data_IF_776296301226
#
_entry.id   IF_776296301226
#
_cell.length_a   1.000
_cell.length_b   1.000
_cell.length_c   1.000
_cell.angle_alpha   90.00
_cell.angle_beta   90.00
_cell.angle_gamma   90.00
#
_symmetry.space_group_name_H-M   'P 1'
#
loop_
_entity.id
_entity.type
_entity.pdbx_description
1 polymer ?
#
# COMPACT_ATOMS: atom_id res chain seq x y z
N UNK A 1 11.89 14.25 13.56
CA UNK A 1 12.47 13.27 12.75
C UNK A 1 11.37 12.55 11.72
N UNK A 2 10.53 12.13 12.68
CA UNK A 2 9.88 10.46 11.70
C UNK A 2 8.55 11.55 10.91
N UNK A 3 8.18 13.29 11.21
CA UNK A 3 7.69 13.66 10.40
C UNK A 3 7.84 14.30 9.48
N UNK A 4 9.64 14.36 8.93
CA UNK A 4 10.03 14.46 7.34
C UNK A 4 10.05 13.46 6.90
N UNK A 5 10.78 12.68 7.32
CA UNK A 5 10.56 11.48 6.42
C UNK A 5 8.95 10.79 5.85
N UNK A 6 8.32 11.01 6.98
CA UNK A 6 6.99 10.38 6.70
C UNK A 6 6.42 11.41 5.68
N UNK A 7 6.73 12.60 5.72
CA UNK A 7 6.32 13.77 4.27
C UNK A 7 7.22 13.44 3.37
N UNK A 8 8.48 13.28 3.16
CA UNK A 8 8.44 12.31 1.83
C UNK A 8 7.90 10.98 1.09
N UNK A 9 7.64 10.74 2.36
CA UNK A 9 6.87 9.09 1.60
C UNK A 9 5.60 9.14 1.32
N UNK A 10 4.38 10.14 2.12
CA UNK A 10 3.20 11.03 1.44
C UNK A 10 3.47 11.17 0.31
N UNK A 11 3.91 12.17 0.36
CA UNK A 11 4.20 13.17 -1.07
C UNK A 11 4.61 12.28 -1.95
N UNK A 12 5.19 11.54 -1.96
CA UNK A 12 5.90 10.71 -3.22
C UNK A 12 4.67 9.62 -3.64
N UNK A 13 4.33 9.05 -2.56
CA UNK A 13 3.09 8.59 -2.92
C UNK A 13 2.21 8.89 -3.24
N UNK A 14 1.49 9.70 -2.78
CA UNK A 14 0.28 10.99 -3.80
C UNK A 14 0.67 11.76 -4.72
N UNK A 15 2.17 11.79 -5.19
CA UNK A 15 2.49 11.96 -6.80
C UNK A 15 2.38 10.91 -7.81
N UNK A 16 2.85 9.31 -7.07
CA UNK A 16 2.51 8.25 -7.96
C UNK A 16 1.24 7.37 -7.74
N UNK A 17 0.27 7.85 -7.37
CA UNK A 17 -0.92 7.86 -7.09
C UNK A 17 -1.58 8.41 -8.25
N UNK A 18 -1.44 9.55 -7.49
CA UNK A 18 -2.01 10.79 -8.75
C UNK A 18 -1.65 10.47 -10.56
N UNK A 19 -0.11 10.39 -10.61
CA UNK A 19 0.41 9.89 -12.23
C UNK A 19 -0.30 8.74 -12.14
N UNK A 20 -0.31 7.62 -11.98
CA UNK A 20 -1.03 6.61 -12.59
C UNK A 20 -2.78 6.73 -12.88
N UNK A 21 -3.35 7.70 -12.01
CA UNK A 21 -5.16 7.67 -12.08
C UNK A 21 -4.93 8.53 -13.63
N UNK A 22 -4.29 9.24 -13.83
CA UNK A 22 -4.03 10.25 -15.01
C UNK A 22 -3.72 9.33 -16.02
N UNK A 23 -2.80 8.67 -16.03
CA UNK A 23 -2.53 7.45 -16.77
C UNK A 23 -3.51 6.56 -16.98
N UNK A 24 -4.34 5.95 -16.18
CA UNK A 24 -5.53 4.97 -16.54
C UNK A 24 -6.64 5.76 -16.68
N UNK A 25 -7.12 6.75 -16.28
CA UNK A 25 -8.10 6.70 -15.77
C UNK A 25 -9.27 7.02 -17.47
N UNK A 26 -8.70 7.48 -18.12
CA UNK A 26 -8.95 7.18 -19.52
C UNK A 26 -9.31 6.15 -20.28
N UNK A 27 -8.74 4.89 -19.69
CA UNK A 27 -8.60 3.57 -20.63
C UNK A 27 -9.58 2.40 -19.41
N UNK A 28 -9.33 2.54 -18.24
CA UNK A 28 -9.71 1.64 -17.26
C UNK A 28 -10.89 1.95 -16.39
N UNK A 29 -12.03 1.19 -16.18
CA UNK A 29 -12.76 1.47 -15.35
C UNK A 29 -12.26 2.18 -13.90
N UNK A 30 -13.08 3.10 -12.59
CA UNK A 30 -12.60 3.32 -11.08
C UNK A 30 -12.20 2.42 -10.68
N UNK A 31 -12.65 1.57 -10.64
CA UNK A 31 -11.95 0.44 -10.03
C UNK A 31 -10.85 -0.77 -10.36
N UNK A 32 -10.55 -0.53 -11.37
CA UNK A 32 -9.44 -0.89 -12.07
C UNK A 32 -8.44 -0.51 -11.92
N UNK A 33 -8.60 1.19 -12.07
CA UNK A 33 -7.59 2.24 -12.12
C UNK A 33 -7.44 2.81 -10.40
N UNK A 34 -8.49 2.21 -9.37
CA UNK A 34 -8.06 2.12 -8.29
C UNK A 34 -7.13 0.96 -7.40
N UNK A 35 -7.09 -0.21 -8.36
CA UNK A 35 -6.25 -1.04 -8.26
C UNK A 35 -5.28 -0.92 -8.54
N UNK A 36 -5.06 -0.73 -9.43
CA UNK A 36 -3.46 -0.17 -10.46
C UNK A 36 -2.85 1.02 -9.45
N UNK A 37 -3.64 1.66 -9.16
CA UNK A 37 -3.11 2.81 -8.38
C UNK A 37 -2.59 2.43 -7.01
N UNK A 38 -3.58 2.02 -6.45
CA UNK A 38 -2.70 0.90 -5.06
C UNK A 38 -1.69 0.07 -5.52
N UNK A 39 -1.23 -0.81 -6.82
CA UNK A 39 -0.21 -1.55 -6.77
C UNK A 39 1.18 -0.39 -6.93
N UNK A 40 0.78 0.16 -7.93
CA UNK A 40 2.00 1.52 -7.92
C UNK A 40 2.39 2.47 -6.97
N UNK A 41 1.43 2.34 -5.59
CA UNK A 41 1.87 3.55 -4.60
C UNK A 41 1.75 2.90 -2.96
N UNK A 42 1.09 2.05 -2.91
CA UNK A 42 0.94 1.35 -1.68
C UNK A 42 2.02 0.47 -1.15
N UNK A 43 2.44 0.55 -0.27
CA UNK A 43 3.25 -0.75 -0.07
C UNK A 43 3.66 -1.35 0.93
N UNK A 44 4.54 -2.81 1.17
CA UNK A 44 4.21 -3.59 1.95
C UNK A 44 4.88 -3.36 3.00
N UNK A 45 4.88 -2.49 4.17
CA UNK A 45 4.99 -1.80 5.03
C UNK A 45 5.12 -3.23 6.31
N UNK A 46 3.80 -3.78 6.80
CA UNK A 46 3.42 -4.81 7.67
C UNK A 46 4.59 -5.88 7.45
N UNK A 47 4.62 -6.55 6.18
CA UNK A 47 5.23 -7.86 5.97
C UNK A 47 6.73 -8.01 5.78
N UNK A 48 7.02 -6.89 4.98
CA UNK A 48 8.47 -6.41 4.28
C UNK A 48 9.00 -4.88 4.99
N UNK A 49 8.20 -4.21 5.06
CA UNK A 49 8.89 -2.87 5.68
C UNK A 49 9.59 -3.17 7.02
N UNK A 50 9.14 -3.86 8.20
CA UNK A 50 9.45 -4.60 9.45
C UNK A 50 10.61 -4.54 9.58
N UNK A 51 11.00 -6.05 8.70
CA UNK A 51 12.13 -6.75 8.40
C UNK A 51 13.07 -6.05 7.84
N UNK A 52 12.81 -5.19 6.73
CA UNK A 52 13.59 -4.17 6.47
C UNK A 52 14.00 -3.18 6.87
N UNK A 53 13.14 -2.63 7.71
CA UNK A 53 13.41 -1.38 8.30
C UNK A 53 14.61 -1.91 9.92
N UNK A 54 13.99 -3.11 10.64
CA UNK A 54 15.32 -3.74 11.57
C UNK A 54 16.50 -3.92 10.79
N UNK A 55 16.77 -4.28 9.73
CA UNK A 55 17.97 -4.99 8.66
C UNK A 55 18.89 -3.57 8.29
N UNK A 56 18.10 -2.48 7.63
CA UNK A 56 18.59 -1.93 6.85
C UNK A 56 18.79 -0.11 7.55
N UNK A 57 17.40 -0.34 8.64
CA UNK A 57 17.57 1.33 9.11
C UNK A 57 18.24 1.11 10.55
N UNK A 58 18.23 -0.31 11.07
CA UNK A 58 18.74 -0.76 12.54
C UNK A 58 17.12 -0.15 13.73
N UNK A 59 15.97 0.77 13.26
CA UNK A 59 14.99 0.74 13.59
C UNK A 59 13.68 0.95 12.58
N UNK A 60 12.75 -0.04 13.98
CA UNK A 60 11.33 -0.19 13.14
C UNK A 60 10.45 0.58 13.22
N UNK A 61 10.49 1.28 14.19
CA UNK A 61 10.13 3.03 14.75
C UNK A 61 9.72 3.90 13.25
N UNK A 62 10.26 3.67 12.49
CA UNK A 62 10.45 4.39 11.12
C UNK A 62 8.86 3.65 10.35
N UNK A 63 8.68 2.63 10.41
CA UNK A 63 7.14 1.65 9.90
C UNK A 63 5.67 1.99 10.34
N UNK A 64 6.36 2.47 12.03
CA UNK A 64 4.47 2.91 12.39
C UNK A 64 3.71 3.92 11.84
N UNK A 65 4.75 5.19 11.54
CA UNK A 65 3.71 6.14 10.65
C UNK A 65 3.32 5.72 9.65
N UNK A 66 4.02 5.45 8.39
CA UNK A 66 3.80 4.67 6.80
C UNK A 66 2.50 3.54 7.44
N UNK A 67 2.49 2.91 8.51
CA UNK A 67 1.58 1.80 8.54
C UNK A 67 0.28 2.56 8.91
N UNK A 68 0.45 3.44 9.91
CA UNK A 68 -0.91 4.34 10.12
C UNK A 68 -1.52 5.37 9.09
N UNK A 69 -0.28 5.75 8.49
CA UNK A 69 -0.93 6.78 7.08
C UNK A 69 -2.03 5.70 6.03
N UNK A 70 -1.26 3.95 6.25
CA UNK A 70 -1.75 3.26 5.00
C UNK A 70 -3.14 2.97 5.66
N UNK A 71 -2.96 2.58 7.16
CA UNK A 71 -4.70 1.89 7.67
C UNK A 71 -5.69 3.19 8.02
N UNK A 72 -5.35 3.96 7.89
CA UNK A 72 -6.12 5.03 8.26
C UNK A 72 -6.74 5.85 7.21
N UNK A 73 -6.03 6.22 6.41
CA UNK A 73 -6.52 6.81 5.02
C UNK A 73 -5.71 6.42 3.80
N UNK A 74 -5.21 5.48 3.22
CA UNK A 74 -5.23 5.41 1.74
C UNK A 74 -5.59 4.13 1.92
N UNK A 75 -6.02 2.53 2.43
CA UNK A 75 -6.40 2.02 2.47
C UNK A 75 -8.13 2.43 2.33
N UNK A 76 -8.27 3.08 3.51
CA UNK A 76 -10.19 2.98 3.76
C UNK A 76 -10.26 4.23 2.14
N UNK A 77 -9.45 5.13 1.97
CA UNK A 77 -9.78 5.45 0.68
C UNK A 77 -10.35 4.46 -0.57
N UNK A 78 -9.65 4.39 -0.63
CA UNK A 78 -9.38 3.09 -1.67
C UNK A 78 -10.39 1.74 -2.06
N UNK A 79 -10.82 1.69 -0.64
CA UNK A 79 -11.77 0.75 -0.60
C UNK A 79 -13.14 1.47 -0.58
N UNK A 80 -13.48 2.54 -0.04
CA UNK A 80 -14.26 3.66 -0.36
C UNK A 80 -14.51 3.71 -1.70
N UNK A 81 -13.94 3.93 -2.64
CA UNK A 81 -14.11 4.18 -4.36
C UNK A 81 -14.05 3.04 -4.94
N UNK A 82 -13.68 1.80 -4.40
CA UNK A 82 -13.97 0.39 -4.88
C UNK A 82 -15.47 0.23 -4.52
N UNK A 83 -15.86 0.46 -3.37
CA UNK A 83 -17.37 0.36 -3.29
C UNK A 83 -18.11 1.10 -3.64
N UNK A 84 -17.97 2.72 -4.08
CA UNK A 84 -19.16 3.34 -5.00
C UNK A 84 -18.97 2.89 -6.75
N UNK A 85 -17.61 2.20 -6.78
CA UNK A 85 -17.48 2.17 -8.10
C UNK A 85 -18.21 0.20 -7.84
N UNK A 86 -17.94 -0.35 -7.19
CA UNK A 86 -18.95 -1.42 -7.20
C UNK A 86 -20.58 -1.76 -7.63
N UNK A 87 -21.19 -0.41 -6.80
CA UNK A 87 -22.43 -0.11 -6.33
C UNK A 87 -23.29 0.18 -7.63
N UNK A 88 -22.63 1.22 -8.57
CA UNK A 88 -22.59 1.64 -9.84
C UNK A 88 -23.72 2.88 -9.97
N UNK A 89 -23.70 3.49 -8.54
CA UNK A 89 -24.71 4.73 -7.74
C UNK A 89 -23.74 5.59 -7.48
N UNK A 90 -24.02 6.75 -8.20
CA UNK A 90 -23.14 8.05 -7.44
C UNK A 90 -23.75 8.63 -6.48
N UNK A 91 -23.01 8.54 -5.43
CA UNK A 91 -23.39 8.54 -4.01
C UNK A 91 -23.84 10.32 -3.72
N UNK A 92 -25.04 10.12 -3.03
CA UNK A 92 -25.12 11.86 -2.69
C UNK A 92 -24.08 12.18 -1.76
N UNK A 93 -24.15 14.16 -2.33
CA UNK A 93 -23.03 14.16 -1.18
C UNK A 93 -22.50 13.38 0.38
N UNK A 94 -23.84 13.51 0.83
CA UNK A 94 -24.34 12.94 2.35
C UNK A 94 -24.03 11.62 2.98
N UNK A 95 -24.58 10.57 1.43
CA UNK A 95 -23.82 9.29 1.31
C UNK A 95 -22.10 9.16 0.97
N UNK A 96 -21.62 10.05 0.08
CA UNK A 96 -20.41 10.39 0.55
C UNK A 96 -19.25 10.71 1.31
N UNK A 97 -20.11 11.33 2.58
CA UNK A 97 -19.61 12.05 3.85
C UNK A 97 -19.89 10.43 4.72
N UNK A 98 -20.80 9.97 4.33
CA UNK A 98 -21.10 8.56 5.45
C UNK A 98 -20.91 7.14 5.23
N UNK A 99 -19.81 7.07 3.54
CA UNK A 99 -19.82 5.95 3.19
C UNK A 99 -18.35 5.44 3.67
N UNK A 100 -17.44 6.19 3.82
CA UNK A 100 -16.10 5.73 5.67
C UNK A 100 -16.98 5.31 6.30
N UNK A 101 -17.99 6.04 7.31
CA UNK A 101 -18.68 5.22 8.66
C UNK A 101 -19.18 4.50 8.16
N UNK A 102 -19.41 3.74 7.12
CA UNK A 102 -20.23 2.52 6.64
C UNK A 102 -19.14 1.39 6.51
N UNK A 103 -18.16 1.46 6.20
CA UNK A 103 -17.48 0.46 5.58
C UNK A 103 -16.57 -0.15 7.07
N UNK A 104 -17.04 -1.70 7.03
CA UNK A 104 -16.78 -2.63 8.30
C UNK A 104 -15.16 -2.39 8.69
N UNK A 105 -14.72 -2.14 7.59
CA UNK A 105 -12.87 -1.90 7.73
C UNK A 105 -12.30 -0.70 8.72
N UNK A 106 -13.21 0.88 7.86
CA UNK A 106 -13.02 2.19 8.94
C UNK A 106 -13.61 2.08 10.07
N UNK A 107 -14.94 1.62 10.51
CA UNK A 107 -15.41 1.46 11.54
C UNK A 107 -14.59 0.69 12.63
N UNK A 108 -13.86 -0.54 12.11
CA UNK A 108 -13.41 -1.31 12.82
C UNK A 108 -12.28 -0.50 13.00
N UNK A 109 -11.23 0.30 12.11
CA UNK A 109 -9.48 0.74 12.68
C UNK A 109 -10.05 2.16 13.35
N UNK A 110 -11.27 2.86 13.08
CA UNK A 110 -11.46 4.02 14.04
C UNK A 110 -11.93 3.36 15.18
N UNK A 111 -12.61 2.23 15.66
CA UNK A 111 -12.67 2.04 17.18
C UNK A 111 -11.67 1.55 17.52
N UNK A 112 -10.47 0.49 16.83
CA UNK A 112 -9.42 0.47 17.45
C UNK A 112 -8.67 1.77 17.40
N UNK A 113 -8.80 2.67 16.80
CA UNK A 113 -8.04 3.69 17.01
C UNK A 113 -8.83 4.59 18.50
N UNK A 114 -9.73 4.66 19.01
CA UNK A 114 -10.71 5.22 20.10
C UNK A 114 -9.76 4.20 21.21
N UNK A 115 -10.01 3.02 21.22
CA UNK A 115 -9.25 2.24 21.86
C UNK A 115 -7.97 2.34 22.47
N UNK A 116 -7.09 3.06 21.62
CA UNK A 116 -5.90 2.94 21.48
C UNK A 116 -5.69 4.53 22.50
N UNK A 117 -6.37 5.99 22.04
CA UNK A 117 -6.15 6.91 22.26
C UNK A 117 -6.89 6.73 23.68
N UNK A 118 -8.02 5.97 24.02
CA UNK A 118 -8.59 6.09 25.55
C UNK A 118 -7.79 5.14 26.64
N UNK A 119 -6.33 4.18 26.04
CA UNK A 119 -6.05 3.51 27.04
C UNK A 119 -6.83 2.41 27.76
N UNK A 120 -7.87 2.56 26.79
CA UNK A 120 -8.63 1.04 27.61
C UNK A 120 -8.27 -0.31 26.67
N UNK A 121 -8.27 -1.26 27.93
CA UNK A 121 -7.71 -2.98 27.18
C UNK A 121 -8.81 -3.80 27.48
N UNK A 122 -9.35 -3.78 26.25
CA UNK A 122 -10.62 -5.08 25.91
C UNK A 122 -10.04 -6.20 26.79
N UNK A 123 -11.03 -7.05 27.59
CA UNK A 123 -10.74 -8.70 27.93
C UNK A 123 -10.27 -9.23 26.64
N UNK A 124 -9.15 -10.10 27.05
CA UNK A 124 -8.85 -11.07 26.48
C UNK A 124 -9.44 -11.95 25.31
N UNK A 125 -10.48 -12.72 26.33
CA UNK A 125 -11.32 -13.53 25.81
C UNK A 125 -11.83 -12.65 24.48
N UNK A 126 -12.32 -11.40 24.78
CA UNK A 126 -13.35 -10.73 23.57
C UNK A 126 -12.25 -10.97 22.55
N UNK A 127 -10.87 -10.43 22.85
CA UNK A 127 -10.30 -10.58 21.43
C UNK A 127 -9.43 -11.54 20.68
N UNK A 128 -9.74 -12.76 21.72
CA UNK A 128 -8.97 -14.11 20.92
C UNK A 128 -9.79 -14.14 20.03
N UNK A 129 -10.80 -14.35 19.58
CA UNK A 129 -10.93 -14.64 18.12
C UNK A 129 -10.91 -14.02 17.45
N UNK A 130 -10.38 -12.79 17.22
CA UNK A 130 -10.16 -11.56 16.17
C UNK A 130 -8.06 -12.18 16.04
N UNK A 131 -7.77 -12.16 17.23
CA UNK A 131 -6.35 -12.76 16.92
C UNK A 131 -6.27 -14.10 16.00
N UNK A 132 -6.65 -15.05 16.55
CA UNK A 132 -6.97 -16.66 15.50
C UNK A 132 -7.47 -15.87 14.22
N UNK A 133 -7.90 -14.99 13.51
CA UNK A 133 -8.49 -14.57 12.61
C UNK A 133 -7.13 -13.96 11.62
N UNK A 134 -7.14 -12.55 12.90
CA UNK A 134 -6.01 -11.85 11.93
C UNK A 134 -4.69 -12.49 12.00
N UNK A 135 -4.49 -13.56 12.67
CA UNK A 135 -3.14 -14.49 12.60
C UNK A 135 -2.88 -14.88 11.58
N UNK A 136 -4.05 -15.88 11.23
CA UNK A 136 -4.18 -16.44 9.87
C UNK A 136 -4.73 -15.78 8.57
N UNK A 137 -4.76 -14.67 8.64
CA UNK A 137 -5.22 -13.72 7.47
C UNK A 137 -3.80 -13.46 6.42
N UNK A 138 -2.53 -13.26 6.82
CA UNK A 138 -1.42 -13.33 6.26
C UNK A 138 -0.87 -14.29 5.16
N UNK A 139 -0.98 -15.49 6.04
CA UNK A 139 -0.90 -16.54 5.47
C UNK A 139 -1.36 -17.46 4.47
N UNK A 140 -3.22 -17.09 4.55
CA UNK A 140 -3.81 -17.40 3.42
C UNK A 140 -3.90 -16.09 2.92
N UNK A 141 -3.87 -14.89 2.55
CA UNK A 141 -3.80 -14.55 1.47
C UNK A 141 -2.88 -14.43 0.44
N UNK A 142 -1.11 -14.93 1.67
CA UNK A 142 -0.31 -15.69 0.53
C UNK A 142 -0.21 -16.63 -0.25
N UNK A 143 -1.10 -17.54 0.23
CA UNK A 143 -1.41 -19.28 -0.23
C UNK A 143 -2.57 -18.83 -1.84
N UNK A 144 -3.40 -17.54 -1.25
CA UNK A 144 -4.07 -17.55 -2.59
C UNK A 144 -3.77 -16.57 -3.21
N UNK A 145 -2.78 -15.60 -3.20
CA UNK A 145 -1.38 -15.16 -4.25
C UNK A 145 -1.44 -16.26 -4.57
N UNK A 146 -0.33 -17.13 -4.27
CA UNK A 146 0.53 -18.63 -5.04
C UNK A 146 -0.44 -19.01 -5.23
N UNK A 147 -1.67 -19.48 -5.12
CA UNK A 147 -2.60 -20.23 -6.21
C UNK A 147 -3.03 -19.58 -7.82
N UNK A 148 -3.19 -17.94 -7.36
CA UNK A 148 -3.34 -17.40 -8.34
C UNK A 148 -2.36 -17.39 -9.27
N UNK A 149 -1.32 -17.40 -8.77
CA UNK A 149 0.24 -17.53 -9.96
C UNK A 149 -0.51 -18.84 -11.01
N UNK A 150 -0.72 -19.74 -10.56
CA UNK A 150 -0.85 -20.89 -11.77
C UNK A 150 -1.33 -20.47 -12.32
N UNK A 151 -0.62 -21.08 -13.54
CA UNK A 151 -0.99 -20.71 -15.07
C UNK A 151 -0.75 -18.99 -15.20
N UNK A 152 -0.57 -18.13 -14.77
CA UNK A 152 -0.13 -17.05 -14.63
C UNK A 152 1.27 -16.85 -15.38
N UNK A 153 1.04 -15.69 -16.32
CA UNK A 153 2.60 -15.27 -17.03
C UNK A 153 2.46 -13.75 -16.37
N UNK A 154 3.48 -13.17 -15.42
CA UNK A 154 3.53 -11.72 -15.24
C UNK A 154 3.92 -11.34 -16.23
N UNK A 155 4.84 -11.78 -16.93
CA UNK A 155 5.71 -10.93 -17.99
C UNK A 155 5.30 -10.98 -19.37
N UNK A 156 4.35 -12.09 -19.63
CA UNK A 156 3.40 -12.23 -20.95
C UNK A 156 2.55 -11.18 -21.28
N UNK A 157 3.21 -11.22 -22.65
CA UNK A 157 1.63 -9.30 -23.23
C UNK A 157 0.33 -10.24 -22.73
N UNK A 158 -0.38 -8.94 -22.33
CA UNK A 158 -2.22 -9.12 -22.13
C UNK A 158 -2.05 -7.99 -22.24
N UNK A 159 -3.72 -8.05 -22.06
CA UNK A 159 -4.75 -6.43 -22.22
C UNK A 159 -4.07 -5.63 -20.86
N UNK A 160 -3.79 -6.46 -19.88
CA UNK A 160 -3.26 -5.16 -18.68
C UNK A 160 -1.90 -5.18 -18.78
N UNK A 161 -0.93 -5.45 -19.28
CA UNK A 161 0.52 -5.11 -19.47
C UNK A 161 0.87 -3.92 -19.57
N UNK A 162 0.16 -3.07 -20.21
CA UNK A 162 0.59 -2.06 -20.12
C UNK A 162 0.15 -1.11 -18.24
N UNK A 163 -0.72 -1.41 -17.77
CA UNK A 163 -0.83 -1.25 -16.31
C UNK A 163 0.09 -1.24 -15.39
N UNK A 164 0.27 -3.15 -15.91
CA UNK A 164 1.11 -3.57 -14.78
C UNK A 164 2.44 -2.92 -14.82
N UNK A 165 3.16 -3.14 -16.25
CA UNK A 165 4.80 -2.30 -16.21
C UNK A 165 4.47 -0.93 -15.93
N UNK A 166 3.65 -0.18 -15.97
CA UNK A 166 3.22 1.16 -16.02
C UNK A 166 3.68 0.90 -13.67
N UNK A 167 2.38 0.22 -13.35
CA UNK A 167 2.91 0.24 -12.02
C UNK A 167 3.70 -0.04 -11.69
N UNK A 168 4.60 -1.06 -11.84
CA UNK A 168 5.60 -1.43 -11.58
C UNK A 168 7.13 -0.63 -11.81
N UNK A 169 6.94 0.39 -12.62
CA UNK A 169 8.33 0.69 -12.86
C UNK A 169 7.91 2.35 -12.07
N UNK A 170 6.17 2.44 -11.78
CA UNK A 170 6.06 4.15 -10.87
C UNK A 170 6.56 3.34 -9.41
N UNK A 171 6.35 2.34 -8.81
CA UNK A 171 6.29 1.62 -7.28
C UNK A 171 7.89 1.61 -7.19
N UNK A 172 8.71 0.69 -8.27
CA UNK A 172 10.38 0.43 -8.02
C UNK A 172 11.19 1.67 -8.14
N UNK A 173 11.12 2.34 -9.33
CA UNK A 173 11.59 3.18 -9.45
C UNK A 173 11.33 4.67 -9.01
N UNK A 174 9.50 5.14 -9.69
CA UNK A 174 9.73 6.56 -9.51
C UNK A 174 9.66 7.26 -8.23
N UNK A 175 8.56 6.26 -7.11
CA UNK A 175 8.44 6.78 -5.72
C UNK A 175 10.04 6.60 -4.83
N UNK A 176 10.43 5.95 -4.80
CA UNK A 176 11.37 5.88 -4.37
C UNK A 176 12.52 6.79 -4.47
N UNK A 177 12.98 7.36 -5.87
CA UNK A 177 13.20 8.67 -6.62
C UNK A 177 12.73 9.83 -6.00
N UNK A 178 11.67 10.05 -6.12
CA UNK A 178 10.22 11.25 -5.70
C UNK A 178 10.77 11.32 -3.88
N UNK A 179 10.72 10.39 -3.08
CA UNK A 179 11.22 10.55 -1.67
C UNK A 179 12.29 10.70 -1.29
N UNK A 180 13.40 9.96 -2.54
CA UNK A 180 14.76 10.75 -2.50
C UNK A 180 14.81 12.36 -2.76
N UNK A 181 14.20 12.95 -3.75
CA UNK A 181 14.25 14.34 -4.69
C UNK A 181 13.55 15.05 -3.41
N UNK A 182 12.26 15.03 -2.73
CA UNK A 182 11.68 15.44 -1.93
C UNK A 182 12.19 15.53 -0.65
N UNK A 183 12.55 14.54 -0.07
CA UNK A 183 13.36 14.77 0.67
C UNK A 183 15.07 15.07 0.82
N UNK A 184 15.66 15.23 -0.15
CA UNK A 184 16.87 16.17 0.34
C UNK A 184 17.06 17.45 -0.42
N UNK A 185 15.82 17.62 -0.96
CA UNK A 185 15.78 18.94 -1.69
C UNK A 185 14.71 19.90 -1.29
N UNK A 186 13.34 19.23 -0.82
CA UNK A 186 12.44 20.02 -0.50
C UNK A 186 12.86 20.02 1.28
N UNK A 187 12.74 18.99 1.89
CA UNK A 187 12.87 18.99 3.17
C UNK A 187 14.41 18.78 3.83
N UNK A 188 15.16 18.67 3.12
CA UNK A 188 16.39 18.83 3.68
C UNK A 188 16.76 17.72 4.79
N UNK A 189 16.44 16.29 4.32
CA UNK A 189 16.38 15.47 5.08
C UNK A 189 17.90 14.94 4.37
N UNK A 190 18.92 14.56 5.19
CA UNK A 190 19.79 13.78 5.19
C UNK A 190 20.23 12.68 6.19
N UNK A 191 21.11 12.16 6.18
CA UNK A 191 21.44 10.60 6.69
C UNK A 191 20.46 9.31 6.76
N UNK A 192 20.26 8.87 8.26
CA UNK A 192 19.33 8.09 8.31
C UNK A 192 17.83 8.47 8.16
N UNK A 193 17.77 9.64 8.03
CA UNK A 193 16.49 9.60 7.85
C UNK A 193 15.57 9.99 6.24
N UNK A 194 16.58 10.20 5.70
CA UNK A 194 16.98 10.36 4.35
C UNK A 194 16.65 8.98 3.58
N UNK A 195 17.67 8.05 4.49
CA UNK A 195 17.27 6.78 3.84
C UNK A 195 16.32 5.62 4.60
N UNK A 196 15.76 6.47 5.39
CA UNK A 196 14.07 5.81 5.83
C UNK A 196 13.06 6.42 5.16
N UNK A 197 13.42 7.14 4.34
CA UNK A 197 12.09 8.01 3.47
C UNK A 197 12.29 7.03 2.02
N UNK A 198 13.81 6.68 1.54
CA UNK A 198 13.62 6.25 0.65
C UNK A 198 13.41 4.32 0.76
N UNK A 199 14.16 3.39 1.51
CA UNK A 199 13.84 2.37 1.96
C UNK A 199 12.23 2.16 1.76
N UNK A 200 11.54 2.81 2.48
CA UNK A 200 10.35 2.56 2.99
C UNK A 200 9.34 2.71 1.44
N UNK A 201 9.56 3.68 1.00
CA UNK A 201 9.24 3.96 -0.12
C UNK A 201 9.77 2.73 -1.42
N UNK A 202 10.62 2.89 -1.50
CA UNK A 202 10.86 1.12 -2.57
C UNK A 202 10.28 -0.35 -1.89
N UNK A 203 9.78 0.15 -0.98
CA UNK A 203 9.37 -1.78 -0.34
C UNK A 203 8.50 -2.30 -1.75
N UNK A 204 7.99 -3.43 -1.86
CA UNK A 204 6.72 -3.70 -2.87
C UNK A 204 5.97 -3.16 -2.71
N UNK A 205 4.85 -3.57 -3.72
CA UNK A 205 3.69 -3.36 -3.52
C UNK A 205 2.90 -4.28 -2.30
N UNK A 206 2.13 -3.87 -1.63
CA UNK A 206 1.74 -4.27 -0.91
C UNK A 206 0.72 -5.56 -1.06
N UNK A 207 1.11 -6.77 -0.28
CA UNK A 207 0.11 -7.98 -0.39
C UNK A 207 -1.49 -7.54 0.02
N UNK A 208 -2.01 -6.84 0.66
CA UNK A 208 -3.24 -6.11 0.69
C UNK A 208 -3.82 -5.75 -0.71
N UNK A 209 -3.22 -5.53 -1.40
CA UNK A 209 -4.09 -4.75 -2.71
C UNK A 209 -4.18 -6.13 -3.73
N UNK A 210 -3.66 -7.36 -3.08
CA UNK A 210 -4.65 -8.68 -4.02
C UNK A 210 -5.64 -8.70 -3.08
N UNK A 211 -5.86 -8.83 -1.53
CA UNK A 211 -7.09 -9.14 -1.31
C UNK A 211 -8.22 -8.38 -1.81
N UNK A 212 -8.00 -6.81 -1.70
CA UNK A 212 -8.92 -5.77 -2.27
C UNK A 212 -9.52 -5.90 -3.54
N UNK A 213 -8.04 -6.28 -4.27
CA UNK A 213 -8.67 -7.04 -5.96
C UNK A 213 -9.81 -7.98 -6.29
N UNK A 214 -9.44 -8.92 -5.35
CA UNK A 214 -10.04 -10.01 -4.99
C UNK A 214 -11.60 -9.85 -4.75
N UNK A 215 -11.50 -9.21 -3.41
CA UNK A 215 -12.65 -9.01 -2.65
C UNK A 215 -13.57 -8.29 -4.05
N UNK A 216 -13.44 -7.23 -4.57
CA UNK A 216 -14.48 -6.71 -5.29
C UNK A 216 -14.15 -6.89 -6.69
N UNK A 217 -13.73 -8.61 -7.12
CA UNK A 217 -13.66 -9.43 -8.16
C UNK A 217 -12.77 -7.91 -9.64
N UNK A 218 -11.73 -7.57 -9.43
CA UNK A 218 -11.55 -6.26 -10.21
C UNK A 218 -9.85 -6.15 -10.13
N UNK A 219 -9.40 -5.81 -11.10
CA UNK A 219 -7.73 -5.78 -11.11
C UNK A 219 -7.03 -7.37 -10.59
N UNK A 220 -7.70 -7.92 -10.52
CA UNK A 220 -7.03 -9.38 -9.83
C UNK A 220 -5.43 -10.00 -10.46
N UNK A 221 -5.44 -9.91 -11.88
CA UNK A 221 -4.52 -10.09 -12.26
C UNK A 221 -3.01 -8.88 -12.41
N UNK A 222 -3.88 -7.81 -12.76
CA UNK A 222 -3.02 -6.85 -12.09
C UNK A 222 -2.34 -6.49 -10.79
N UNK A 223 -2.93 -7.03 -9.91
CA UNK A 223 -2.38 -6.81 -8.72
C UNK A 223 -1.69 -8.06 -8.24
N UNK A 224 -2.06 -9.27 -8.60
CA UNK A 224 -1.02 -10.55 -8.27
C UNK A 224 0.15 -10.59 -8.85
N UNK A 225 0.13 -9.89 -10.29
CA UNK A 225 1.50 -9.65 -11.08
C UNK A 225 2.37 -8.46 -10.46
N UNK A 226 1.46 -7.32 -10.32
CA UNK A 226 2.48 -6.50 -9.66
C UNK A 226 3.00 -6.83 -8.35
N UNK A 227 2.32 -7.41 -7.67
CA UNK A 227 3.34 -7.93 -6.51
C UNK A 227 4.31 -8.52 -6.76
N UNK A 228 4.37 -9.69 -7.65
CA UNK A 228 5.14 -10.57 -7.65
C UNK A 228 6.41 -9.65 -8.27
N UNK A 229 6.49 -9.13 -9.11
CA UNK A 229 7.15 -8.34 -10.19
C UNK A 229 7.91 -7.50 -9.40
N UNK A 230 6.81 -6.41 -8.37
CA UNK A 230 7.75 -5.34 -7.28
C UNK A 230 8.36 -6.36 -6.10
N UNK A 231 8.00 -7.19 -5.99
CA UNK A 231 8.75 -8.04 -4.98
C UNK A 231 10.35 -8.80 -5.73
N UNK A 232 10.35 -9.34 -6.51
CA UNK A 232 11.57 -9.74 -7.02
C UNK A 232 12.31 -8.06 -7.05
N UNK A 233 12.24 -7.22 -7.89
CA UNK A 233 12.52 -5.88 -7.91
C UNK A 233 13.00 -5.14 -7.21
N UNK A 234 12.51 -5.00 -5.95
CA UNK A 234 12.70 -4.41 -4.62
C UNK A 234 14.24 -5.11 -4.20
N UNK A 235 13.79 -6.22 -4.47
CA UNK A 235 15.55 -6.83 -3.62
C UNK A 235 16.37 -5.81 -4.56
N UNK A 236 16.40 -5.83 -5.55
CA UNK A 236 17.90 -5.31 -6.46
C UNK A 236 17.60 -3.74 -5.75
N UNK A 237 16.58 -3.32 -6.04
CA UNK A 237 16.45 -1.53 -5.69
C UNK A 237 16.73 -1.18 -4.12
N UNK A 238 16.51 -2.12 -2.85
CA UNK A 238 16.92 -2.07 -1.66
C UNK A 238 18.24 -2.08 -1.47
N UNK A 239 19.15 -2.95 -2.04
CA UNK A 239 20.24 -3.01 -2.20
C UNK A 239 20.95 -1.97 -2.76
N UNK A 240 20.33 -1.55 -4.54
CA UNK A 240 20.99 -0.45 -4.56
C UNK A 240 21.14 1.11 -3.62
N UNK A 241 19.70 1.14 -3.18
CA UNK A 241 19.52 2.11 -1.80
C UNK A 241 19.79 2.14 -0.60
N UNK A 242 20.30 1.13 -0.38
CA UNK A 242 21.46 0.69 0.90
C UNK A 242 22.56 0.91 0.83
N UNK A 243 23.13 0.58 -0.45
CA UNK A 243 24.89 1.12 -0.90
C UNK A 243 25.03 2.58 -0.85
N UNK A 244 23.92 2.77 -1.56
CA UNK A 244 24.00 4.52 -2.13
C UNK A 244 23.98 5.39 -1.06
N UNK A 245 22.93 5.59 -0.01
CA UNK A 245 22.43 6.19 0.75
C UNK A 245 22.94 5.77 2.56
N UNK A 246 23.10 4.65 2.52
CA UNK A 246 23.72 3.82 4.05
C UNK A 246 25.10 4.21 4.29
#
# INVERSE_FOLDING_TARGET
>A
MFTGALAAFVLSTLIVAAAYVALAARRRPAAEVTVGTLAASYVNAGNLGIPVAAYVLGDVSFIAPVLLFQTLLAAPTALAVLDVAATGHRPSVRRLVGLPLRSPIMLASGAGLIVAATGWHPPAEALRPFELIGSAAVPLALLALGMSLRGSRPLAPGPDGRDRYTAVVLKIIVQPLLAYLIGRHLLGLDGPTLLAAVVTSALPTAQNVFVFASRYDRGVSLARDAIVLTTVAAAGTLVAIATLLG
#
